data_IF_291841237701
#
_entry.id   IF_291841237701
#
_cell.length_a   1.000
_cell.length_b   1.000
_cell.length_c   1.000
_cell.angle_alpha   90.00
_cell.angle_beta   90.00
_cell.angle_gamma   90.00
#
_symmetry.space_group_name_H-M   'P 1'
#
loop_
_entity.id
_entity.type
_entity.pdbx_description
1 polymer ?
#
# COMPACT_ATOMS: atom_id res chain seq x y z
N UNK A 1 -25.45 -16.88 3.30
CA UNK A 1 -23.67 -16.93 3.58
C UNK A 1 -23.07 -16.53 2.12
N UNK A 2 -23.34 -17.14 1.12
CA UNK A 2 -22.94 -17.06 -0.09
C UNK A 2 -22.83 -15.62 -1.08
N UNK A 3 -23.55 -14.59 -0.54
CA UNK A 3 -23.98 -13.42 -0.58
C UNK A 3 -22.85 -12.30 -0.46
N UNK A 4 -22.61 -12.61 0.81
CA UNK A 4 -21.98 -11.96 1.71
C UNK A 4 -20.46 -12.48 0.95
N UNK A 5 -20.17 -13.47 1.30
CA UNK A 5 -18.95 -14.10 0.46
C UNK A 5 -18.19 -13.43 -0.92
N UNK A 6 -19.43 -13.11 -1.87
CA UNK A 6 -19.06 -12.59 -3.33
C UNK A 6 -19.06 -11.08 -3.26
N UNK A 7 -19.45 -10.18 -1.78
CA UNK A 7 -19.74 -8.86 -1.71
C UNK A 7 -17.55 -8.79 -1.21
N UNK A 8 -17.26 -9.74 -0.32
CA UNK A 8 -15.75 -9.60 -0.24
C UNK A 8 -14.96 -9.83 -1.30
N UNK A 9 -14.95 -10.48 -1.74
CA UNK A 9 -14.30 -10.98 -3.65
C UNK A 9 -14.40 -10.03 -4.11
N UNK A 10 -15.63 -9.36 -4.56
CA UNK A 10 -16.15 -7.97 -5.36
C UNK A 10 -15.15 -6.79 -4.52
N UNK A 11 -15.06 -6.58 -3.34
CA UNK A 11 -13.79 -4.97 -3.03
C UNK A 11 -13.02 -5.80 -2.69
N UNK A 12 -12.43 -7.04 -2.89
CA UNK A 12 -11.33 -7.35 -2.55
C UNK A 12 -10.33 -7.97 -0.82
N UNK A 13 -11.67 -8.00 -0.26
CA UNK A 13 -11.46 -7.81 1.31
C UNK A 13 -11.36 -9.67 1.83
N UNK A 14 -11.94 -10.61 0.74
CA UNK A 14 -11.05 -11.73 0.75
C UNK A 14 -10.08 -11.73 -0.46
N UNK A 15 -8.86 -12.56 -0.56
CA UNK A 15 -8.51 -13.03 -1.49
C UNK A 15 -8.84 -14.31 -2.64
N UNK A 16 -9.18 -13.88 -3.83
CA UNK A 16 -9.68 -14.44 -5.02
C UNK A 16 -8.86 -15.25 -5.75
N UNK A 17 -8.70 -16.68 -6.01
CA UNK A 17 -7.42 -17.27 -6.60
C UNK A 17 -6.32 -16.75 -6.32
N UNK A 18 -5.70 -16.33 -7.17
CA UNK A 18 -4.30 -15.85 -7.20
C UNK A 18 -3.99 -14.27 -7.09
N UNK A 19 -5.55 -13.61 -6.19
CA UNK A 19 -5.38 -12.36 -6.05
C UNK A 19 -5.61 -12.21 -4.54
N UNK A 20 -4.74 -11.54 -4.24
CA UNK A 20 -4.11 -10.95 -3.12
C UNK A 20 -4.97 -10.30 -1.96
N UNK A 21 -5.46 -10.42 -0.71
CA UNK A 21 -6.70 -9.03 -0.21
C UNK A 21 -5.61 -7.80 -0.30
N UNK A 22 -6.45 -6.71 -0.24
CA UNK A 22 -6.44 -5.60 -0.20
C UNK A 22 -5.96 -4.83 0.92
N UNK A 23 -6.28 -5.83 2.31
CA UNK A 23 -6.17 -4.82 3.50
C UNK A 23 -5.11 -4.60 4.08
N UNK A 24 -3.74 -5.02 2.90
CA UNK A 24 -2.71 -4.40 3.81
C UNK A 24 -2.64 -3.08 3.89
N UNK A 25 -3.68 -2.25 3.26
CA UNK A 25 -2.91 -0.87 3.07
C UNK A 25 -3.88 -0.15 4.51
N UNK A 26 -4.57 -0.66 5.18
CA UNK A 26 -4.92 -0.42 6.76
C UNK A 26 -3.63 -0.20 7.71
N UNK A 27 -2.99 -1.13 7.43
CA UNK A 27 -1.66 -1.97 8.33
C UNK A 27 -0.54 -0.49 8.53
N UNK A 28 -0.40 0.46 6.95
CA UNK A 28 0.70 1.60 7.08
C UNK A 28 -0.71 3.02 7.96
N UNK A 29 -1.62 2.99 8.21
CA UNK A 29 -2.79 3.56 8.17
C UNK A 29 -2.31 3.54 10.28
N UNK A 30 -2.42 2.09 10.67
CA UNK A 30 -2.18 2.08 12.12
C UNK A 30 -0.81 2.06 12.34
N UNK A 31 0.56 2.04 11.89
CA UNK A 31 1.62 2.42 12.13
C UNK A 31 1.72 4.31 11.68
N UNK A 32 1.07 4.83 11.52
CA UNK A 32 1.63 6.24 11.09
C UNK A 32 0.50 6.43 12.83
N UNK A 33 -0.78 5.80 12.94
CA UNK A 33 -1.06 6.20 14.49
C UNK A 33 -0.09 6.17 15.42
N UNK A 34 0.75 4.85 15.12
CA UNK A 34 1.14 4.53 16.82
C UNK A 34 2.71 5.74 16.53
N UNK A 35 3.20 5.28 15.57
CA UNK A 35 4.25 6.44 15.13
C UNK A 35 3.95 7.98 15.43
N UNK A 36 2.55 8.61 15.85
CA UNK A 36 2.18 9.52 16.38
C UNK A 36 2.50 9.94 18.01
N UNK A 37 2.46 8.53 18.81
CA UNK A 37 2.85 8.52 20.13
C UNK A 37 1.41 9.43 20.75
N UNK A 38 0.40 9.28 20.16
CA UNK A 38 -0.97 10.13 20.63
C UNK A 38 -1.80 9.34 20.35
N UNK A 39 -3.02 9.56 20.63
CA UNK A 39 -4.42 9.11 20.49
C UNK A 39 -5.56 9.40 20.59
N UNK A 40 -6.49 9.49 19.66
CA UNK A 40 -7.73 10.75 19.69
C UNK A 40 -8.39 9.55 18.94
N UNK A 41 -9.47 8.72 19.62
CA UNK A 41 -10.35 7.29 19.34
C UNK A 41 -10.84 8.26 17.57
N UNK A 42 -11.79 8.44 18.05
CA UNK A 42 -13.18 9.44 17.17
C UNK A 42 -12.37 9.76 15.78
N UNK A 43 -11.38 10.59 15.67
CA UNK A 43 -10.53 10.50 14.69
C UNK A 43 -9.85 9.73 14.26
N UNK A 44 -9.72 8.35 14.54
CA UNK A 44 -8.46 7.30 14.25
C UNK A 44 -9.61 6.47 13.79
N UNK A 45 -10.87 6.10 14.68
CA UNK A 45 -11.86 5.24 13.46
C UNK A 45 -12.48 5.93 12.10
N UNK A 46 -12.78 7.16 11.93
CA UNK A 46 -13.17 7.73 11.19
C UNK A 46 -12.47 7.96 9.79
N UNK A 47 -11.16 8.39 10.44
CA UNK A 47 -10.01 8.07 9.44
C UNK A 47 -9.55 6.53 8.90
N UNK A 48 -9.84 5.33 9.64
CA UNK A 48 -9.52 4.53 9.55
C UNK A 48 -10.55 3.96 8.07
N UNK A 49 -12.03 4.15 8.94
CA UNK A 49 -12.57 3.53 8.00
C UNK A 49 -13.11 4.40 6.15
N UNK A 50 -12.21 5.94 6.43
CA UNK A 50 -12.18 6.65 4.89
C UNK A 50 -11.23 5.89 4.75
N UNK A 51 -9.96 5.41 5.01
CA UNK A 51 -9.29 5.04 3.84
C UNK A 51 -9.32 3.28 3.58
N UNK A 52 -10.32 2.45 4.41
CA UNK A 52 -10.85 1.35 4.11
C UNK A 52 -12.23 1.74 3.37
N UNK A 53 -12.49 2.48 3.08
CA UNK A 53 -13.61 2.71 1.63
C UNK A 53 -12.47 3.25 0.50
N UNK A 54 -11.61 4.02 1.11
CA UNK A 54 -10.33 4.32 -0.24
C UNK A 54 -9.91 2.74 -0.77
N UNK A 55 -9.12 1.83 0.31
CA UNK A 55 -9.10 0.67 -0.50
C UNK A 55 -9.97 -0.08 -1.05
N UNK A 56 -11.92 -0.29 -0.64
CA UNK A 56 -12.59 -0.91 -0.97
C UNK A 56 -12.48 -0.62 -2.53
N UNK A 57 -12.77 1.28 -2.88
CA UNK A 57 -12.78 1.53 -4.17
C UNK A 57 -11.62 1.55 -4.89
N UNK A 58 -10.23 1.84 -4.48
CA UNK A 58 -8.73 1.04 -5.52
C UNK A 58 -8.91 -0.37 -5.80
N UNK A 59 -9.49 -0.99 -5.26
CA UNK A 59 -9.47 -2.38 -5.47
C UNK A 59 -10.65 -2.71 -6.74
N UNK A 60 -11.96 -2.19 -6.21
CA UNK A 60 -12.86 -2.56 -7.08
C UNK A 60 -12.96 -2.04 -8.37
N UNK A 61 -12.34 -1.28 -8.20
CA UNK A 61 -12.07 0.07 -10.19
C UNK A 61 -11.08 -0.63 -10.66
N UNK A 62 -9.99 -0.66 -9.81
CA UNK A 62 -9.11 -1.26 -10.64
C UNK A 62 -9.07 -2.80 -11.52
N UNK A 63 -9.75 -3.76 -11.02
CA UNK A 63 -10.27 -5.11 -11.03
C UNK A 63 -11.29 -5.14 -12.66
N UNK A 64 -12.04 -3.68 -12.30
CA UNK A 64 -13.24 -3.38 -13.36
C UNK A 64 -12.62 -2.72 -14.49
N UNK A 65 -11.25 -2.23 -14.72
CA UNK A 65 -10.98 -1.60 -15.79
C UNK A 65 -9.58 -2.64 -15.71
N UNK A 66 -8.73 -3.22 -15.30
CA UNK A 66 -7.97 -4.67 -15.59
C UNK A 66 -9.00 -5.56 -16.29
N UNK A 67 -10.14 -6.53 -16.07
CA UNK A 67 -11.41 -6.63 -16.86
C UNK A 67 -11.00 -6.62 -18.23
N UNK A 68 -11.95 -4.88 -17.92
CA UNK A 68 -12.89 -4.57 -19.30
C UNK A 68 -11.58 -4.20 -20.10
N UNK A 69 -10.58 -3.94 -20.10
CA UNK A 69 -9.09 -3.43 -21.20
C UNK A 69 -7.89 -4.39 -21.28
N UNK A 70 -7.80 -5.25 -20.42
CA UNK A 70 -6.66 -6.08 -20.18
C UNK A 70 -7.34 -7.54 -20.39
N UNK A 71 -8.54 -8.04 -20.67
CA UNK A 71 -9.41 -9.39 -20.22
C UNK A 71 -8.85 -9.66 -18.84
N UNK A 72 -8.53 -9.19 -17.94
CA UNK A 72 -7.86 -10.14 -16.97
C UNK A 72 -9.01 -10.77 -16.13
N UNK A 73 -8.62 -12.45 -16.09
CA UNK A 73 -9.27 -12.73 -15.25
C UNK A 73 -9.40 -12.40 -13.72
N UNK A 74 -10.44 -11.77 -13.30
CA UNK A 74 -10.93 -11.41 -11.67
C UNK A 74 -12.34 -11.58 -11.55
N UNK A 75 -12.55 -11.78 -10.59
CA UNK A 75 -13.98 -12.20 -10.05
C UNK A 75 -15.08 -11.08 -10.13
N UNK A 76 -14.73 -9.87 -10.65
CA UNK A 76 -15.98 -8.71 -10.46
C UNK A 76 -16.04 -9.20 -12.83
N UNK A 77 -15.41 -8.96 -13.32
CA UNK A 77 -15.34 -9.67 -14.49
C UNK A 77 -15.77 -11.14 -14.56
N UNK A 78 -16.33 -12.35 -14.07
CA UNK A 78 -16.66 -13.07 -14.48
C UNK A 78 -17.96 -13.36 -13.57
N UNK A 79 -18.16 -12.10 -13.07
CA UNK A 79 -20.02 -12.06 -12.61
C UNK A 79 -20.59 -11.13 -13.63
N UNK A 80 -19.63 -10.39 -14.71
CA UNK A 80 -20.01 -9.50 -15.50
C UNK A 80 -20.35 -10.53 -16.63
N UNK A 81 -19.49 -10.93 -17.03
CA UNK A 81 -19.54 -12.18 -18.15
C UNK A 81 -21.00 -13.18 -18.02
N UNK A 82 -21.06 -13.68 -16.67
CA UNK A 82 -22.09 -14.76 -16.69
C UNK A 82 -23.10 -13.80 -16.45
N UNK A 83 -23.14 -12.87 -16.59
CA UNK A 83 -24.82 -11.93 -16.54
C UNK A 83 -25.37 -11.73 -15.56
N UNK A 84 -24.45 -11.88 -14.34
CA UNK A 84 -24.95 -12.27 -12.96
C UNK A 84 -24.79 -10.49 -12.17
N UNK A 85 -24.28 -9.54 -13.02
CA UNK A 85 -24.34 -8.08 -12.84
C UNK A 85 -23.91 -7.44 -14.37
N UNK A 86 -24.46 -6.59 -14.66
CA UNK A 86 -24.53 -5.65 -15.56
C UNK A 86 -23.29 -4.80 -15.60
N UNK A 87 -22.46 -4.66 -16.84
CA UNK A 87 -21.19 -3.27 -16.42
C UNK A 87 -21.57 -1.75 -15.85
N UNK A 88 -22.65 -1.27 -16.19
CA UNK A 88 -23.05 0.00 -15.43
C UNK A 88 -23.52 -0.64 -14.06
N UNK A 89 -24.14 -1.29 -13.17
CA UNK A 89 -24.18 -1.83 -12.14
C UNK A 89 -22.73 -1.52 -10.87
N UNK A 90 -22.01 -2.52 -11.95
CA UNK A 90 -20.86 -3.03 -11.33
C UNK A 90 -19.66 -2.16 -11.41
N UNK A 91 -19.81 -0.84 -12.35
CA UNK A 91 -19.01 0.18 -11.96
C UNK A 91 -19.36 1.35 -11.13
N UNK A 92 -20.91 1.36 -11.19
CA UNK A 92 -21.76 2.46 -9.84
C UNK A 92 -21.55 1.83 -8.65
N UNK A 93 -21.24 0.02 -8.54
CA UNK A 93 -20.57 -0.39 -7.10
C UNK A 93 -18.95 -0.02 -6.63
N UNK A 94 -18.58 -0.16 -8.05
CA UNK A 94 -16.97 0.22 -7.67
C UNK A 94 -16.60 2.01 -7.20
N UNK A 95 -17.50 3.02 -7.28
CA UNK A 95 -18.06 3.90 -7.04
C UNK A 95 -18.06 4.32 -5.75
N UNK A 96 -18.97 3.23 -5.32
CA UNK A 96 -19.94 3.97 -3.76
C UNK A 96 -18.96 4.42 -2.78
N UNK A 97 -17.78 3.15 -2.69
CA UNK A 97 -16.96 3.74 -1.30
C UNK A 97 -16.12 4.81 -1.66
N UNK A 98 -15.90 4.69 -2.86
CA UNK A 98 -15.37 6.38 -3.32
C UNK A 98 -16.37 7.63 -2.86
N UNK A 99 -17.19 7.64 -2.86
CA UNK A 99 -17.92 8.76 -2.56
C UNK A 99 -18.76 9.05 -1.75
N UNK A 100 -18.88 7.64 -1.00
CA UNK A 100 -18.87 7.39 0.65
C UNK A 100 -17.64 7.97 1.52
N UNK A 101 -16.75 7.77 0.97
CA UNK A 101 -15.11 8.18 1.86
C UNK A 101 -15.00 9.21 1.68
N UNK A 102 -15.50 9.95 0.26
CA UNK A 102 -15.27 11.56 0.37
C UNK A 102 -16.17 12.16 1.16
N UNK A 103 -17.58 11.71 1.24
CA UNK A 103 -18.72 12.11 2.36
C UNK A 103 -17.93 12.53 3.71
N UNK A 104 -17.40 11.41 3.83
CA UNK A 104 -17.32 10.89 5.55
C UNK A 104 -15.12 11.53 5.72
N UNK A 105 -14.76 11.98 4.34
CA UNK A 105 -13.53 13.15 4.85
C UNK A 105 -13.73 14.23 5.07
N UNK A 106 -14.95 14.76 4.20
CA UNK A 106 -15.35 16.35 4.20
C UNK A 106 -16.03 16.58 5.37
N UNK A 107 -16.94 15.66 5.61
CA UNK A 107 -17.09 15.71 7.31
C UNK A 107 -16.26 15.57 8.68
N UNK A 108 -15.27 14.58 8.15
CA UNK A 108 -14.62 14.79 9.38
C UNK A 108 -13.67 15.56 9.42
N UNK A 109 -13.52 16.41 8.20
CA UNK A 109 -12.48 18.26 8.30
C UNK A 109 -13.37 18.71 8.59
N UNK A 110 -14.85 18.93 8.43
CA UNK A 110 -15.45 19.90 8.62
C UNK A 110 -16.15 20.18 10.34
N UNK A 111 -15.55 18.53 11.23
CA UNK A 111 -16.13 18.41 12.06
C UNK A 111 -14.34 18.85 12.93
N UNK A 112 -13.39 19.18 13.01
CA UNK A 112 -12.25 18.78 13.16
C UNK A 112 -11.70 18.30 13.46
N UNK A 113 -11.85 16.95 12.88
CA UNK A 113 -11.50 15.85 13.55
C UNK A 113 -10.26 15.38 12.57
N UNK A 114 -10.00 15.80 11.80
CA UNK A 114 -8.81 15.38 11.22
C UNK A 114 -8.29 16.91 10.78
N UNK A 115 -6.95 17.22 10.76
CA UNK A 115 -6.19 18.12 10.30
C UNK A 115 -6.24 18.41 8.69
N UNK A 116 -5.77 19.59 8.55
CA UNK A 116 -6.36 20.41 6.73
C UNK A 116 -5.55 19.59 6.25
N UNK A 117 -4.19 19.61 6.54
CA UNK A 117 -2.89 18.60 5.29
C UNK A 117 -3.63 17.21 5.33
N UNK A 118 -3.79 16.42 6.28
CA UNK A 118 -4.16 14.82 6.49
C UNK A 118 -5.37 15.13 4.81
N UNK A 119 -6.02 15.99 5.55
CA UNK A 119 -7.51 15.87 4.75
C UNK A 119 -7.21 16.01 3.20
N UNK A 120 -6.42 16.82 2.72
CA UNK A 120 -6.13 17.35 1.38
C UNK A 120 -5.33 16.11 0.86
N UNK A 121 -4.05 15.66 1.98
CA UNK A 121 -4.20 13.86 1.40
C UNK A 121 -4.15 12.96 1.33
N UNK A 122 -5.90 12.63 1.84
CA UNK A 122 -6.78 11.57 1.69
C UNK A 122 -7.53 11.98 0.55
N UNK A 123 -7.34 12.98 -0.22
CA UNK A 123 -8.64 13.74 -1.84
C UNK A 123 -7.92 13.22 -2.65
N UNK A 124 -6.44 13.94 -2.31
CA UNK A 124 -5.44 13.50 -3.25
C UNK A 124 -4.63 11.71 -3.74
N UNK A 125 -5.33 11.12 -2.14
CA UNK A 125 -4.66 9.48 -2.59
C UNK A 125 -5.93 9.13 -3.37
N UNK A 126 -7.51 9.25 -3.24
CA UNK A 126 -8.72 9.33 -4.03
C UNK A 126 -8.25 9.41 -5.51
N UNK A 127 -7.73 10.79 -5.60
CA UNK A 127 -7.35 11.11 -7.11
C UNK A 127 -6.53 10.12 -7.77
N UNK A 128 -5.02 10.23 -6.86
CA UNK A 128 -4.20 9.23 -7.43
C UNK A 128 -4.81 7.32 -7.67
N UNK A 129 -5.51 6.98 -7.19
CA UNK A 129 -6.33 5.97 -7.09
C UNK A 129 -7.32 5.86 -8.18
N UNK A 130 -7.79 6.69 -8.62
CA UNK A 130 -8.80 7.26 -9.67
C UNK A 130 -7.92 6.78 -11.08
N UNK A 131 -6.98 7.99 -11.00
CA UNK A 131 -6.01 8.33 -12.25
C UNK A 131 -5.16 6.99 -12.60
N UNK A 132 -4.79 5.84 -11.53
CA UNK A 132 -3.99 5.07 -11.80
C UNK A 132 -4.44 3.52 -12.15
N UNK A 133 -6.14 3.58 -12.45
CA UNK A 133 -7.01 2.53 -12.84
C UNK A 133 -7.19 2.93 -14.13
N UNK A 134 -7.81 4.31 -14.14
CA UNK A 134 -9.44 4.47 -15.26
C UNK A 134 -8.62 5.22 -16.37
N UNK A 135 -8.47 4.54 -17.81
CA UNK A 135 -8.53 5.61 -19.16
C UNK A 135 -9.06 6.98 -19.04
N UNK A 136 -8.30 8.00 -20.26
CA UNK A 136 -7.22 7.40 -20.39
C UNK A 136 -6.03 7.81 -20.08
N UNK A 137 -5.88 8.23 -18.88
CA UNK A 137 -4.49 8.29 -17.79
C UNK A 137 -3.87 7.23 -17.75
N UNK A 138 -4.73 6.12 -17.00
CA UNK A 138 -4.14 4.57 -16.38
C UNK A 138 -2.86 4.70 -15.87
N UNK A 139 -2.58 5.40 -14.97
CA UNK A 139 -1.10 5.62 -14.51
C UNK A 139 -0.24 4.37 -14.31
N UNK A 140 -1.09 3.26 -13.51
CA UNK A 140 -0.61 1.86 -13.86
C UNK A 140 -0.07 1.13 -14.99
N UNK A 141 -0.55 1.66 -16.66
CA UNK A 141 0.15 1.18 -17.65
C UNK A 141 1.83 2.29 -17.97
N UNK A 142 1.82 3.49 -17.28
CA UNK A 142 3.01 4.12 -17.85
C UNK A 142 3.89 3.25 -16.97
N UNK A 143 5.20 2.99 -17.33
CA UNK A 143 6.46 2.31 -16.85
C UNK A 143 7.04 3.39 -15.79
N UNK A 144 6.64 4.31 -15.34
CA UNK A 144 7.40 5.47 -14.47
C UNK A 144 6.37 5.49 -13.47
N UNK A 145 5.60 5.91 -13.70
CA UNK A 145 4.34 6.28 -12.60
C UNK A 145 3.96 4.96 -12.09
N UNK A 146 3.61 3.93 -12.81
CA UNK A 146 2.85 2.70 -12.74
C UNK A 146 3.77 1.91 -11.25
N UNK A 147 5.10 2.50 -11.50
CA UNK A 147 5.90 1.40 -10.85
C UNK A 147 6.07 2.38 -9.20
N UNK A 148 5.95 3.65 -9.45
CA UNK A 148 5.89 4.61 -8.04
C UNK A 148 4.95 4.65 -7.47
N UNK A 149 3.84 4.52 -8.38
CA UNK A 149 2.32 5.17 -7.76
C UNK A 149 1.94 3.89 -6.24
N UNK A 150 2.80 2.55 -6.42
CA UNK A 150 2.32 1.63 -5.13
C UNK A 150 3.11 2.41 -3.84
N UNK A 151 4.56 2.46 -4.09
CA UNK A 151 4.99 2.87 -2.79
C UNK A 151 5.03 4.35 -2.74
N UNK A 152 4.00 5.46 -3.52
CA UNK A 152 3.77 6.67 -3.37
C UNK A 152 2.48 6.47 -2.55
N UNK A 153 1.80 5.60 -2.77
CA UNK A 153 0.45 5.29 -1.96
C UNK A 153 0.43 4.97 -0.83
N UNK A 154 1.31 3.83 -0.20
CA UNK A 154 1.27 3.56 0.85
C UNK A 154 1.81 4.72 2.12
N UNK A 155 3.08 5.54 0.93
CA UNK A 155 4.14 6.52 1.78
C UNK A 155 2.68 7.60 2.34
N UNK A 156 2.04 7.83 1.11
CA UNK A 156 0.87 8.90 1.44
C UNK A 156 0.08 8.40 2.97
N UNK A 157 -0.48 7.41 2.54
CA UNK A 157 -1.35 7.15 3.71
C UNK A 157 -0.68 6.59 5.01
N UNK A 158 0.53 6.48 4.93
CA UNK A 158 1.33 6.71 6.39
C UNK A 158 0.72 7.85 6.99
N UNK A 159 2.12 9.17 5.86
CA UNK A 159 1.77 10.26 6.82
C UNK A 159 0.64 10.75 6.88
N UNK A 160 -0.72 10.56 5.96
CA UNK A 160 -1.85 10.93 6.21
C UNK A 160 -2.18 10.90 7.49
N UNK A 161 -2.37 9.60 7.96
CA UNK A 161 -2.74 8.74 9.44
C UNK A 161 -1.62 9.40 10.25
N UNK A 162 -0.24 9.74 10.39
CA UNK A 162 0.85 10.02 11.23
C UNK A 162 0.01 11.94 11.40
N UNK A 163 0.04 12.52 10.34
CA UNK A 163 -0.32 13.96 10.78
C UNK A 163 -2.07 14.33 11.42
N UNK A 164 -2.76 13.01 11.60
CA UNK A 164 -4.03 13.40 12.34
C UNK A 164 -3.77 13.62 13.92
N UNK A 165 -2.25 13.63 14.43
CA UNK A 165 -2.18 14.05 15.53
C UNK A 165 -0.74 14.33 15.91
N UNK A 166 0.41 14.08 14.81
CA UNK A 166 1.86 14.04 14.76
C UNK A 166 1.90 15.24 14.55
N UNK A 167 3.38 15.23 14.85
CA UNK A 167 3.94 16.71 14.16
C UNK A 167 5.59 16.16 13.41
N UNK A 168 5.96 17.63 12.75
CA UNK A 168 7.00 17.05 11.96
C UNK A 168 8.16 17.31 12.54
N UNK A 169 8.72 16.33 13.33
CA UNK A 169 10.09 16.15 13.43
C UNK A 169 11.42 15.67 12.38
N UNK A 170 12.81 15.57 12.84
CA UNK A 170 13.57 14.46 12.51
C UNK A 170 13.52 13.26 12.07
N UNK A 171 12.76 12.69 13.62
CA UNK A 171 13.26 11.28 13.15
C UNK A 171 12.05 11.22 12.61
N UNK A 172 11.00 11.37 12.18
CA UNK A 172 9.63 11.38 10.86
C UNK A 172 10.07 11.10 9.85
N UNK A 173 11.14 12.84 9.75
CA UNK A 173 11.85 12.71 7.87
C UNK A 173 12.43 11.72 7.82
N UNK A 174 13.78 10.79 8.71
CA UNK A 174 14.45 9.92 8.65
C UNK A 174 13.45 8.64 8.17
N UNK A 175 12.97 8.47 9.42
CA UNK A 175 12.14 7.55 9.26
C UNK A 175 11.00 6.66 7.56
N UNK A 176 10.41 8.39 7.31
CA UNK A 176 9.90 8.38 5.99
C UNK A 176 10.47 8.19 4.88
N UNK A 177 11.89 8.58 4.36
CA UNK A 177 12.74 8.42 3.94
C UNK A 177 12.78 6.87 3.92
N UNK A 178 13.08 5.89 5.28
CA UNK A 178 13.98 4.28 5.16
C UNK A 178 12.36 4.29 4.81
N UNK A 179 11.02 4.24 5.05
CA UNK A 179 9.91 3.82 4.57
C UNK A 179 10.00 3.57 3.23
N UNK A 180 9.79 4.69 2.56
CA UNK A 180 9.82 4.94 0.94
C UNK A 180 10.88 3.85 0.09
N UNK A 181 11.92 4.09 0.90
CA UNK A 181 12.87 2.75 -0.14
C UNK A 181 13.01 1.70 0.65
N UNK A 182 12.35 1.17 1.46
CA UNK A 182 11.49 0.21 2.04
C UNK A 182 9.96 -0.39 1.08
N UNK A 183 9.10 0.44 1.04
CA UNK A 183 8.02 0.15 -0.06
C UNK A 183 8.61 0.29 -1.90
N UNK A 184 9.70 0.65 -1.80
CA UNK A 184 10.07 0.43 -3.06
C UNK A 184 10.44 -0.60 -3.78
N UNK A 185 11.24 -1.34 -2.57
CA UNK A 185 11.96 -2.84 -2.65
C UNK A 185 10.68 -3.72 -2.34
N UNK A 186 9.27 -3.64 -1.31
CA UNK A 186 8.55 -4.49 -2.18
C UNK A 186 7.34 -4.33 -3.23
N UNK A 187 7.61 -2.94 -3.75
CA UNK A 187 6.98 -3.29 -5.60
C UNK A 187 7.83 -4.06 -6.56
N UNK A 188 9.79 -3.65 -5.98
CA UNK A 188 10.21 -4.66 -7.33
C UNK A 188 9.79 -6.04 -6.92
N UNK A 189 9.62 -6.83 -5.47
CA UNK A 189 8.99 -8.32 -5.51
C UNK A 189 7.87 -8.36 -5.93
N UNK A 190 6.62 -7.52 -6.33
CA UNK A 190 5.94 -7.30 -7.10
C UNK A 190 6.17 -7.13 -7.96
N UNK A 191 7.07 -6.56 -8.84
CA UNK A 191 7.16 -6.55 -10.21
C UNK A 191 7.89 -7.65 -10.77
N UNK A 192 8.83 -8.03 -9.72
CA UNK A 192 9.33 -9.56 -10.26
C UNK A 192 8.54 -10.99 -10.18
N UNK A 193 7.49 -11.08 -8.98
CA UNK A 193 6.60 -11.79 -9.57
C UNK A 193 5.02 -11.44 -10.73
N UNK A 194 5.00 -10.42 -10.75
CA UNK A 194 4.39 -10.12 -12.10
C UNK A 194 5.12 -10.32 -13.40
N UNK A 195 6.36 -10.44 -13.41
CA UNK A 195 6.98 -11.13 -14.15
C UNK A 195 7.06 -12.35 -14.94
N UNK A 196 7.03 -12.86 -14.06
CA UNK A 196 6.63 -14.99 -14.25
C UNK A 196 4.76 -14.76 -15.03
N UNK A 197 4.07 -13.81 -14.68
CA UNK A 197 2.82 -13.54 -15.45
C UNK A 197 2.42 -13.17 -17.09
N UNK A 198 2.07 -13.62 -17.82
CA UNK A 198 1.46 -13.46 -19.30
C UNK A 198 0.74 -12.57 -19.33
N UNK A 199 -0.47 -12.04 -18.43
CA UNK A 199 -1.40 -11.04 -18.73
C UNK A 199 -0.72 -10.07 -17.41
N UNK A 200 0.02 -9.71 -17.12
CA UNK A 200 0.64 -8.29 -16.35
C UNK A 200 1.42 -7.95 -17.05
N UNK A 201 1.61 -6.40 -16.69
CA UNK A 201 2.26 -5.29 -17.41
C UNK A 201 3.87 -5.16 -16.75
N UNK A 202 5.14 -5.41 -17.65
CA UNK A 202 6.08 -5.45 -17.25
C UNK A 202 6.54 -4.04 -17.45
N UNK A 203 5.96 -3.59 -15.91
CA UNK A 203 6.84 -1.86 -15.53
C UNK A 203 8.62 -1.94 -15.77
N UNK A 204 8.71 -3.14 -15.43
CA UNK A 204 10.68 -3.11 -15.09
C UNK A 204 11.20 -3.87 -16.13
N UNK A 205 12.52 -4.23 -16.64
CA UNK A 205 13.06 -5.12 -17.03
C UNK A 205 13.49 -5.96 -15.45
N UNK A 206 13.86 -7.35 -15.79
CA UNK A 206 13.55 -8.23 -15.18
C UNK A 206 15.27 -8.02 -14.11
N UNK A 207 16.18 -7.75 -15.13
CA UNK A 207 17.47 -7.84 -14.92
C UNK A 207 17.67 -6.88 -13.87
N UNK A 208 17.10 -5.75 -14.22
CA UNK A 208 17.23 -4.12 -13.57
C UNK A 208 15.95 -4.71 -12.25
N UNK A 209 15.59 -4.98 -12.31
CA UNK A 209 14.45 -5.12 -11.20
C UNK A 209 15.38 -6.02 -9.81
N UNK A 210 15.75 -7.36 -10.24
CA UNK A 210 17.01 -8.29 -9.21
C UNK A 210 17.92 -7.16 -9.13
N UNK A 211 18.36 -6.38 -9.99
CA UNK A 211 19.66 -5.65 -9.55
C UNK A 211 19.28 -4.40 -8.49
N UNK A 212 18.01 -3.81 -8.14
CA UNK A 212 17.22 -2.95 -7.23
C UNK A 212 17.00 -3.94 -6.27
N UNK A 213 16.49 -5.06 -6.33
CA UNK A 213 16.19 -6.33 -5.10
C UNK A 213 17.60 -6.01 -4.02
N UNK A 214 18.49 -5.85 -4.71
CA UNK A 214 19.95 -5.66 -3.77
C UNK A 214 20.53 -4.16 -3.09
N UNK A 215 20.43 -3.97 -4.24
CA UNK A 215 20.46 -2.60 -4.10
C UNK A 215 19.85 -1.67 -3.25
N UNK A 216 18.26 -1.63 -3.16
CA UNK A 216 17.34 -1.10 -2.06
C UNK A 216 17.95 -1.00 -0.78
N UNK A 217 17.89 -2.35 -0.19
CA UNK A 217 18.19 -2.65 1.14
C UNK A 217 19.67 -2.27 1.14
N UNK A 218 20.44 -2.81 0.50
CA UNK A 218 21.94 -1.76 0.87
C UNK A 218 22.20 -0.32 1.16
N UNK A 219 21.18 0.40 0.27
CA UNK A 219 20.85 1.45 0.53
C UNK A 219 20.06 2.09 1.63
N UNK A 220 18.93 1.22 2.03
CA UNK A 220 18.48 1.20 3.41
C UNK A 220 19.26 1.09 4.62
N UNK A 221 20.31 0.16 4.95
CA UNK A 221 21.38 -0.13 5.14
C UNK A 221 22.31 0.83 6.19
N UNK A 222 22.80 1.26 5.10
CA UNK A 222 23.85 2.63 4.74
C UNK A 222 22.93 3.85 5.35
N UNK A 223 22.18 4.34 5.01
CA UNK A 223 21.36 5.47 5.10
C UNK A 223 20.86 5.19 6.88
N UNK A 224 20.61 4.32 7.17
CA UNK A 224 19.90 3.69 8.75
C UNK A 224 21.42 4.27 9.32
N UNK A 225 22.54 3.31 8.85
CA UNK A 225 23.73 4.03 9.80
C UNK A 225 23.93 4.69 9.97
N UNK A 226 23.28 5.90 8.89
CA UNK A 226 23.95 7.43 9.06
C UNK A 226 22.40 8.06 10.20
N UNK A 227 21.68 7.89 9.89
CA UNK A 227 20.81 8.25 10.79
C UNK A 227 21.07 8.04 12.16
N UNK A 228 21.38 6.64 12.43
CA UNK A 228 22.04 6.00 13.69
C UNK A 228 22.66 6.88 14.53
N UNK A 229 23.80 7.96 13.91
CA UNK A 229 24.21 8.93 14.67
C UNK A 229 23.22 10.03 15.34
N UNK A 230 22.27 10.32 14.67
CA UNK A 230 20.99 10.95 15.34
C UNK A 230 20.83 10.21 16.26
N UNK A 231 20.13 9.15 15.65
CA UNK A 231 19.16 8.76 16.86
C UNK A 231 19.15 7.00 16.60
N UNK A 232 19.70 6.24 17.77
CA UNK A 232 19.80 4.71 17.74
C UNK A 232 19.05 3.95 17.19
N UNK A 233 17.48 4.47 17.43
CA UNK A 233 16.29 3.53 16.85
C UNK A 233 16.60 2.98 15.19
N UNK A 234 17.63 3.90 14.54
CA UNK A 234 17.66 3.55 13.34
C UNK A 234 18.55 2.31 13.13
N UNK A 235 19.51 1.69 14.41
CA UNK A 235 19.52 0.24 14.13
C UNK A 235 18.94 -0.45 13.65
N UNK A 236 17.70 -0.25 14.11
CA UNK A 236 16.76 -1.63 13.66
C UNK A 236 16.57 -1.76 12.44
N UNK A 237 16.33 -0.77 11.25
CA UNK A 237 16.16 -0.86 9.97
C UNK A 237 17.94 -1.46 9.60
N UNK A 238 19.01 -1.13 10.13
CA UNK A 238 20.38 -1.46 9.98
C UNK A 238 20.04 -3.72 10.21
N UNK A 239 20.10 -3.48 11.22
CA UNK A 239 19.50 -4.65 10.75
C UNK A 239 18.52 -5.93 10.31
N UNK A 240 17.50 -5.21 9.74
CA UNK A 240 16.52 -5.84 9.07
C UNK A 240 16.92 -5.60 7.78
N UNK A 241 17.20 -4.62 7.57
CA UNK A 241 18.36 -4.28 5.53
C UNK A 241 19.60 -5.99 5.93
N UNK A 242 19.94 -5.50 6.76
CA UNK A 242 21.25 -6.80 7.14
C UNK A 242 20.55 -7.88 6.63
N UNK A 243 19.18 -8.42 7.42
CA UNK A 243 18.87 -9.80 7.77
C UNK A 243 18.23 -9.79 5.76
N UNK A 244 17.63 -8.58 5.68
CA UNK A 244 17.35 -8.95 4.02
C UNK A 244 18.13 -9.21 3.10
N UNK A 245 19.42 -8.61 2.99
CA UNK A 245 20.85 -9.36 2.36
C UNK A 245 20.94 -10.55 2.24
N UNK A 246 21.13 -10.57 3.24
CA UNK A 246 21.83 -12.36 4.31
C UNK A 246 20.55 -13.36 3.35
N UNK A 247 19.54 -13.08 3.58
CA UNK A 247 18.11 -13.73 3.09
C UNK A 247 18.17 -13.66 1.07
N UNK A 248 18.69 -12.63 0.87
CA UNK A 248 18.69 -12.61 -1.15
C UNK A 248 19.88 -13.13 -1.30
N UNK A 249 20.19 -13.81 -0.52
CA UNK A 249 22.03 -14.38 -1.58
C UNK A 249 21.71 -15.66 -2.24
N UNK A 250 20.42 -15.82 -1.78
CA UNK A 250 20.07 -17.62 -2.72
C UNK A 250 18.60 -17.01 -3.03
N UNK A 251 17.95 -15.99 -3.36
CA UNK A 251 17.17 -16.07 -4.34
C UNK A 251 16.96 -16.11 -5.49
N UNK A 252 15.81 -16.59 -5.63
CA UNK A 252 15.52 -17.04 -6.76
C UNK A 252 14.23 -16.61 -7.42
N UNK A 253 13.91 -16.64 -8.93
CA UNK A 253 12.60 -15.80 -9.17
C UNK A 253 11.33 -16.31 -8.83
N UNK A 254 11.22 -17.26 -8.99
CA UNK A 254 10.19 -18.34 -8.78
C UNK A 254 9.75 -17.98 -7.02
N UNK A 255 10.80 -17.99 -6.40
CA UNK A 255 10.49 -17.69 -5.00
C UNK A 255 9.59 -16.49 -4.97
N UNK A 256 9.89 -15.56 -5.68
CA UNK A 256 9.51 -13.71 -5.55
C UNK A 256 7.84 -13.95 -4.66
N UNK A 257 6.40 -15.01 -5.64
CA UNK A 257 5.61 -14.84 -5.15
C UNK A 257 5.00 -15.71 -4.12
N UNK A 258 5.99 -16.61 -3.45
CA UNK A 258 6.19 -16.92 -2.17
C UNK A 258 6.22 -16.17 -0.85
N UNK A 259 7.89 -15.67 -1.57
CA UNK A 259 7.89 -14.64 -0.50
C UNK A 259 6.92 -13.19 -0.49
N UNK A 260 6.43 -12.83 -1.33
CA UNK A 260 5.06 -11.53 -1.49
C UNK A 260 4.09 -12.42 -0.79
N UNK A 261 3.36 -13.57 -0.64
CA UNK A 261 2.31 -14.11 0.51
C UNK A 261 2.58 -14.36 1.59
N UNK A 262 4.36 -14.22 1.91
CA UNK A 262 4.23 -14.80 3.57
C UNK A 262 5.23 -13.39 3.71
N UNK A 263 4.63 -12.27 4.46
CA UNK A 263 4.43 -11.33 5.11
C UNK A 263 5.42 -11.23 6.29
N UNK A 264 5.92 -12.30 6.76
CA UNK A 264 6.58 -13.04 7.78
C UNK A 264 8.15 -13.53 7.29
N UNK A 265 8.46 -13.42 6.01
CA UNK A 265 9.63 -13.73 5.53
C UNK A 265 10.96 -12.58 6.27
N UNK A 266 11.96 -13.67 6.20
CA UNK A 266 13.01 -12.48 6.03
C UNK A 266 13.06 -11.84 5.24
N UNK A 267 12.70 -11.87 3.92
CA UNK A 267 13.00 -11.09 2.68
C UNK A 267 11.75 -9.92 2.92
N UNK A 268 10.90 -10.20 3.73
CA UNK A 268 10.07 -8.74 3.73
C UNK A 268 10.04 -8.34 5.03
N UNK A 269 10.63 -8.76 6.08
CA UNK A 269 10.86 -8.74 7.43
C UNK A 269 9.82 -7.34 8.21
N UNK A 270 8.90 -7.38 7.92
CA UNK A 270 7.78 -6.54 8.23
C UNK A 270 7.76 -6.50 10.04
N UNK A 271 8.05 -6.91 9.87
CA UNK A 271 8.21 -7.16 11.79
C UNK A 271 9.38 -5.61 12.45
N UNK A 272 10.02 -5.05 11.10
CA UNK A 272 10.71 -3.90 11.26
C UNK A 272 10.28 -2.76 11.85
N UNK A 273 8.62 -2.74 11.12
CA UNK A 273 7.68 -1.58 10.94
C UNK A 273 6.56 -2.04 12.38
N UNK A 274 6.94 -3.24 12.99
CA UNK A 274 6.28 -3.57 14.16
C UNK A 274 7.00 -2.96 15.33
N UNK A 275 8.45 -2.97 15.09
CA UNK A 275 9.02 -2.63 16.30
C UNK A 275 9.36 -1.07 16.44
N UNK A 276 8.88 -0.20 15.06
CA UNK A 276 8.85 1.02 14.98
C UNK A 276 7.27 1.25 15.46
N UNK A 277 5.91 0.56 15.36
CA UNK A 277 5.16 1.56 15.95
C UNK A 277 5.03 1.33 17.33
N UNK A 278 5.77 0.12 18.05
CA UNK A 278 5.65 0.18 19.60
C UNK A 278 6.72 1.07 20.17
N UNK A 279 7.70 1.03 19.70
CA UNK A 279 8.92 2.20 20.06
C UNK A 279 7.93 3.59 19.81
N UNK A 280 7.12 4.05 18.73
CA UNK A 280 6.19 4.99 18.81
C UNK A 280 5.35 5.20 20.13
N UNK A 281 4.45 4.17 20.17
CA UNK A 281 3.24 4.50 21.01
C UNK A 281 3.77 4.19 22.91
N UNK A 282 5.31 4.06 22.69
CA UNK A 282 6.03 4.36 24.17
C UNK A 282 6.63 5.66 24.06
N UNK A 283 6.68 6.87 22.44
CA UNK A 283 7.13 8.10 22.50
C UNK A 283 8.42 7.88 22.84
N UNK A 284 9.08 6.66 22.04
CA UNK A 284 10.97 6.54 21.49
C UNK A 284 10.99 6.80 20.65
N UNK A 285 10.68 7.18 19.41
CA UNK A 285 10.80 7.87 18.30
C UNK A 285 10.30 9.60 18.29
#
# INVERSE_FOLDING_TARGET
>A
MKKIKNVLYFYRILGWKEKMTGLGAIGYTFLGYALSGRFKFLSYFLNTFVVFLGTLFAFSVNNFYDWKVQGEKNFLGEKIESGKISENKALFFCFLPFLFGLFLSFLSFFLGLIPTFSFFLLVFLFLLTFFYAKPPLRLKERRFFGFLAVPLGSFLIFLESYFIVGRLTLNLIFFVVLFFLFETYLEILHVLDDSLSETEIKKLDQKKALRLLKILPTTSLFTSLCFSFSNPIFLNTFAFSSLRLFSLRNFKLEEARKIRKNVFSFQTSFYEYFVYGILGLFRLI
#
